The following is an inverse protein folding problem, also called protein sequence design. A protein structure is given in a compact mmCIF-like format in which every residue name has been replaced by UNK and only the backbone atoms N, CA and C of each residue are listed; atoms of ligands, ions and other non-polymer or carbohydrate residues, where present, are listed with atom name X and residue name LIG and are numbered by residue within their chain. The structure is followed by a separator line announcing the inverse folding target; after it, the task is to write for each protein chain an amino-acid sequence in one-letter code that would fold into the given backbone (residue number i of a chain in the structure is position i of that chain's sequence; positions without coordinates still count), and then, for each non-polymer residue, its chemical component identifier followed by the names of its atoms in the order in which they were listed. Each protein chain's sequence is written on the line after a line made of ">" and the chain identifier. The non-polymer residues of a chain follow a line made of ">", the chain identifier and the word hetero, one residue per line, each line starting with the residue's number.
data_IF_277693019238
#
_entry.id   IF_277693019238
#
_cell.length_a   1.000
_cell.length_b   1.000
_cell.length_c   1.000
_cell.angle_alpha   90.00
_cell.angle_beta   90.00
_cell.angle_gamma   90.00
#
_symmetry.space_group_name_H-M   'P 1'
#
loop_
_entity.id
_entity.type
_entity.pdbx_description
1 polymer ?
#
# COMPACT_ATOMS: atom_id res chain seq x y z
N UNK A 1 16.07 -26.23 -9.72
CA UNK A 1 15.45 -26.03 -10.48
C UNK A 1 15.33 -24.51 -11.23
N UNK A 2 15.80 -24.27 -11.87
CA UNK A 2 16.26 -23.12 -12.29
C UNK A 2 15.13 -22.72 -13.19
N UNK A 3 13.66 -22.53 -12.49
CA UNK A 3 12.36 -21.77 -13.00
C UNK A 3 12.76 -20.49 -13.78
N UNK A 4 13.33 -20.33 -15.06
CA UNK A 4 13.55 -19.13 -15.74
C UNK A 4 12.07 -18.51 -15.70
N UNK A 5 12.28 -17.85 -14.85
CA UNK A 5 10.89 -16.94 -14.81
C UNK A 5 10.97 -15.59 -15.92
N UNK A 6 10.74 -15.49 -16.84
CA UNK A 6 10.59 -14.66 -18.15
C UNK A 6 10.39 -13.39 -17.44
N UNK A 7 11.28 -11.99 -17.86
CA UNK A 7 10.93 -11.13 -18.08
C UNK A 7 9.38 -10.09 -18.09
N UNK A 8 9.00 -11.04 -19.46
CA UNK A 8 7.18 -10.96 -18.84
C UNK A 8 6.26 -10.70 -18.29
N UNK A 9 6.52 -11.93 -17.31
CA UNK A 9 5.84 -12.14 -16.10
C UNK A 9 5.80 -10.80 -15.01
N UNK A 10 7.92 -10.21 -14.89
CA UNK A 10 7.66 -8.83 -13.95
C UNK A 10 6.57 -8.08 -14.54
N UNK A 11 6.79 -7.59 -15.38
CA UNK A 11 5.97 -6.93 -16.28
C UNK A 11 4.35 -6.90 -15.91
N UNK A 12 4.37 -7.81 -16.19
CA UNK A 12 2.40 -8.41 -15.76
C UNK A 12 2.26 -8.01 -14.20
N UNK A 13 3.31 -8.22 -13.25
CA UNK A 13 3.00 -7.43 -11.94
C UNK A 13 3.13 -6.00 -12.24
N UNK A 14 3.72 -5.18 -12.80
CA UNK A 14 3.63 -3.77 -12.93
C UNK A 14 2.29 -3.47 -13.38
N UNK A 15 1.74 -3.80 -14.76
CA UNK A 15 0.66 -3.93 -15.30
C UNK A 15 -0.52 -4.28 -14.22
N UNK A 16 -0.77 -4.99 -13.33
CA UNK A 16 -1.68 -5.43 -12.39
C UNK A 16 -1.48 -4.85 -11.08
N UNK A 17 -0.16 -4.05 -10.87
CA UNK A 17 0.03 -3.20 -9.93
C UNK A 17 -0.49 -1.67 -10.53
N UNK A 18 -0.11 -1.37 -11.48
CA UNK A 18 -1.33 -0.50 -12.26
C UNK A 18 -2.97 0.22 -12.30
N UNK A 19 -3.18 -1.21 -12.29
CA UNK A 19 -4.71 -1.73 -12.51
C UNK A 19 -5.39 -1.43 -11.18
N UNK A 20 -4.50 -1.78 -10.04
CA UNK A 20 -5.57 -2.08 -8.69
C UNK A 20 -4.95 -0.88 -7.81
N UNK A 21 -3.58 0.08 -8.61
CA UNK A 21 -3.63 1.65 -8.53
C UNK A 21 -4.71 2.11 -8.32
N UNK A 22 -5.48 2.46 -9.69
CA UNK A 22 -6.56 3.20 -10.05
C UNK A 22 -7.87 2.61 -9.05
N UNK A 23 -7.84 2.38 -8.60
CA UNK A 23 -8.72 1.62 -7.43
C UNK A 23 -9.10 2.48 -6.04
N UNK A 24 -9.61 3.40 -5.88
CA UNK A 24 -9.36 4.98 -4.77
C UNK A 24 -9.79 3.32 -3.63
N UNK A 25 -8.61 3.47 -2.67
CA UNK A 25 -8.93 2.70 -1.13
C UNK A 25 -8.73 3.56 -0.69
N UNK A 26 -8.74 4.88 0.20
CA UNK A 26 -8.25 5.45 1.30
C UNK A 26 -8.69 4.46 2.45
N UNK A 27 -7.69 4.14 4.12
CA UNK A 27 -8.31 3.58 4.76
C UNK A 27 -9.78 3.88 5.47
N UNK A 28 -10.58 2.80 5.44
CA UNK A 28 -12.00 3.03 5.45
C UNK A 28 -13.04 2.68 4.46
N UNK A 29 -12.60 2.75 3.09
CA UNK A 29 -12.90 3.15 1.68
C UNK A 29 -12.72 2.23 0.53
N UNK A 30 -12.27 0.73 1.25
CA UNK A 30 -11.51 -0.10 0.15
C UNK A 30 -12.67 -1.31 -0.01
N UNK A 31 -13.60 -1.13 -0.39
CA UNK A 31 -14.65 -2.23 -0.15
C UNK A 31 -14.40 -2.38 -1.91
N UNK A 32 -14.63 -1.35 -2.76
CA UNK A 32 -14.41 -1.19 -4.37
C UNK A 32 -12.97 -2.50 -4.70
N UNK A 33 -11.97 -1.89 -3.99
CA UNK A 33 -11.02 -2.99 -4.21
C UNK A 33 -10.87 -4.48 -3.61
N UNK A 34 -11.28 -4.47 -2.62
CA UNK A 34 -11.66 -5.95 -2.32
C UNK A 34 -12.51 -6.54 -3.06
N UNK A 35 -13.46 -5.56 -3.24
CA UNK A 35 -14.18 -6.58 -4.28
C UNK A 35 -14.14 -7.32 -5.70
N UNK A 36 -12.98 -6.07 -6.19
CA UNK A 36 -11.95 -6.61 -7.27
C UNK A 36 -11.19 -7.82 -7.37
N UNK A 37 -10.28 -7.71 -6.00
CA UNK A 37 -9.61 -8.94 -5.81
C UNK A 37 -10.58 -10.27 -5.49
N UNK A 38 -11.82 -10.00 -4.89
CA UNK A 38 -12.51 -11.00 -4.34
C UNK A 38 -13.01 -11.87 -5.86
N UNK A 39 -13.20 -10.99 -6.77
CA UNK A 39 -13.59 -11.23 -7.94
C UNK A 39 -12.02 -11.89 -8.83
N UNK A 40 -10.92 -11.74 -8.45
CA UNK A 40 -9.78 -11.99 -9.11
C UNK A 40 -9.62 -14.35 -8.23
N UNK A 41 -10.26 -13.86 -7.07
CA UNK A 41 -10.19 -15.17 -5.74
C UNK A 41 -11.00 -16.16 -7.15
N UNK A 42 -12.18 -15.27 -7.25
CA UNK A 42 -13.34 -16.43 -7.18
C UNK A 42 -12.98 -17.10 -9.16
N UNK A 43 -12.64 -16.20 -9.68
CA UNK A 43 -12.50 -16.55 -11.33
C UNK A 43 -11.09 -17.76 -10.90
N UNK A 44 -10.31 -17.29 -10.23
CA UNK A 44 -8.65 -18.20 -10.15
C UNK A 44 -9.32 -19.64 -9.41
N UNK A 45 -10.64 -19.52 -8.19
CA UNK A 45 -10.86 -20.54 -7.36
C UNK A 45 -9.93 -20.64 -6.36
N UNK A 46 -9.65 -19.35 -6.14
CA UNK A 46 -8.80 -19.61 -4.73
C UNK A 46 -9.89 -19.56 -3.40
N UNK A 47 -9.01 -20.32 -2.49
CA UNK A 47 -10.21 -20.63 -1.20
C UNK A 47 -10.00 -19.17 -0.50
N UNK A 48 -10.82 -18.10 -0.08
CA UNK A 48 -10.50 -16.98 0.27
C UNK A 48 -11.72 -16.63 1.38
N UNK A 49 -12.09 -15.61 2.21
CA UNK A 49 -12.89 -15.34 3.13
C UNK A 49 -12.52 -13.55 3.01
N UNK A 50 -14.02 -12.88 3.31
CA UNK A 50 -13.80 -11.61 4.00
C UNK A 50 -14.05 -11.21 5.47
N UNK A 51 -13.05 -10.76 6.37
CA UNK A 51 -12.97 -10.82 7.49
C UNK A 51 -14.13 -9.88 8.03
N UNK A 52 -14.40 -9.74 9.05
CA UNK A 52 -15.80 -8.86 9.36
C UNK A 52 -15.08 -7.34 9.39
N UNK A 53 -13.86 -7.36 9.51
CA UNK A 53 -12.84 -5.90 9.27
C UNK A 53 -12.43 -5.59 7.97
N UNK A 54 -13.14 -6.03 6.98
CA UNK A 54 -12.63 -5.87 5.99
C UNK A 54 -11.51 -6.52 4.81
N UNK A 55 -10.45 -7.19 6.18
CA UNK A 55 -9.30 -7.65 5.34
C UNK A 55 -10.01 -8.94 4.17
N UNK A 56 -9.11 -9.44 3.17
CA UNK A 56 -9.37 -10.45 2.56
C UNK A 56 -8.24 -11.46 2.80
N UNK A 57 -8.78 -12.55 3.29
CA UNK A 57 -7.65 -13.68 3.59
C UNK A 57 -8.10 -15.30 2.39
N UNK A 58 -6.90 -14.93 2.24
CA UNK A 58 -7.06 -16.04 1.14
C UNK A 58 -6.03 -17.46 1.83
N UNK A 59 -6.00 -18.48 1.65
CA UNK A 59 -5.68 -19.38 1.88
C UNK A 59 -4.88 -20.77 1.08
N UNK A 60 -3.70 -21.06 0.69
CA UNK A 60 -3.00 -22.12 0.26
C UNK A 60 -2.41 -23.46 0.80
N UNK A 61 -2.91 -24.39 0.69
CA UNK A 61 -2.71 -25.03 1.15
C UNK A 61 -0.95 -25.51 1.16
N UNK A 62 -0.48 -25.84 1.73
CA UNK A 62 0.91 -26.20 1.85
C UNK A 62 1.15 -27.65 2.12
N UNK A 63 2.81 -28.59 1.56
CA UNK A 63 2.75 -29.65 2.02
C UNK A 63 2.52 -30.22 3.93
N UNK A 64 2.81 -29.00 4.45
CA UNK A 64 2.98 -29.80 6.08
C UNK A 64 1.68 -28.77 6.96
N UNK A 65 1.73 -28.88 8.27
CA UNK A 65 0.80 -28.31 9.26
C UNK A 65 1.22 -27.09 9.56
N UNK A 66 2.39 -26.56 9.52
CA UNK A 66 2.95 -25.22 9.97
C UNK A 66 2.47 -23.93 9.35
N UNK A 67 1.87 -23.28 9.74
CA UNK A 67 1.00 -21.81 9.00
C UNK A 67 1.83 -21.19 8.59
N UNK A 68 1.94 -20.12 7.69
CA UNK A 68 2.80 -18.70 7.34
C UNK A 68 1.84 -17.55 7.37
N UNK A 69 1.83 -16.53 8.10
CA UNK A 69 1.59 -15.50 7.79
C UNK A 69 1.69 -14.78 6.47
N UNK A 70 1.23 -14.42 5.32
CA UNK A 70 1.80 -13.31 4.54
C UNK A 70 0.63 -12.19 4.62
N UNK A 71 1.19 -11.44 4.58
CA UNK A 71 0.25 -9.52 4.47
C UNK A 71 1.05 -8.96 3.71
N UNK A 72 0.14 -8.05 2.97
CA UNK A 72 0.33 -6.88 2.15
C UNK A 72 -1.13 -5.71 2.82
N UNK A 73 -0.71 -4.22 2.29
CA UNK A 73 -1.99 -3.87 2.46
C UNK A 73 -2.75 -3.07 0.98
N UNK A 74 -4.12 -3.04 0.80
CA UNK A 74 -4.69 -2.31 0.00
C UNK A 74 -4.83 -1.01 0.05
N UNK A 75 -5.63 -1.02 1.36
CA UNK A 75 -5.97 0.49 1.79
C UNK A 75 -4.42 1.66 1.70
N UNK A 76 -5.00 2.98 1.27
CA UNK A 76 -3.66 4.19 1.20
C UNK A 76 -3.84 5.20 1.89
N UNK A 77 -3.35 6.22 1.91
CA UNK A 77 -3.23 7.51 2.47
C UNK A 77 -4.63 8.21 1.59
N UNK A 78 -4.90 9.41 2.36
CA UNK A 78 -6.34 9.64 1.61
C UNK A 78 -6.52 11.11 2.45
N UNK A 79 -7.94 11.30 2.83
CA UNK A 79 -8.14 12.75 3.72
C UNK A 79 -10.41 12.01 3.50
N UNK A 80 -10.50 13.11 4.52
CA UNK A 80 -12.28 13.43 4.74
C UNK A 80 -12.39 14.38 4.91
N UNK A 81 -13.38 14.93 4.17
CA UNK A 81 -14.51 15.91 4.58
C UNK A 81 -14.44 16.47 5.73
N UNK A 82 -13.82 17.43 6.43
CA UNK A 82 -14.16 17.78 8.21
C UNK A 82 -14.88 18.71 8.27
N UNK A 83 -15.28 19.90 7.34
CA UNK A 83 -16.08 21.04 7.42
C UNK A 83 -16.20 21.40 6.00
N UNK A 84 -17.39 22.15 5.25
CA UNK A 84 -17.80 23.13 4.80
C UNK A 84 -17.55 24.34 4.84
N UNK A 85 -16.94 25.13 4.06
CA UNK A 85 -16.47 26.48 4.33
C UNK A 85 -17.80 27.06 3.79
N UNK A 86 -17.80 28.82 4.35
CA UNK A 86 -18.94 29.44 3.69
C UNK A 86 -18.89 29.61 2.56
N UNK A 87 -18.18 29.79 1.65
CA UNK A 87 -17.80 30.16 0.12
C UNK A 87 -17.49 29.23 -0.79
N UNK A 88 -17.75 27.76 -0.20
CA UNK A 88 -17.81 26.46 -0.95
C UNK A 88 -17.06 25.47 -0.78
N UNK A 89 -15.72 26.07 -0.09
CA UNK A 89 -14.41 25.17 -0.69
C UNK A 89 -14.76 24.14 0.73
N UNK A 90 -13.93 22.96 0.91
CA UNK A 90 -13.83 22.10 2.14
C UNK A 90 -12.18 22.25 2.55
N UNK A 91 -13.08 21.92 3.85
CA UNK A 91 -11.70 21.29 4.85
C UNK A 91 -11.60 20.14 4.89
N UNK A 92 -10.72 19.55 5.16
CA UNK A 92 -10.23 18.09 5.19
C UNK A 92 -9.79 18.23 6.37
N UNK A 93 -9.47 16.98 7.25
CA UNK A 93 -8.47 16.35 7.85
C UNK A 93 -8.27 14.79 6.96
N UNK A 94 -6.63 14.52 7.01
CA UNK A 94 -6.00 13.22 6.46
C UNK A 94 -6.41 12.11 7.27
N UNK A 95 -6.09 11.00 6.04
CA UNK A 95 -6.21 9.66 6.30
C UNK A 95 -4.94 9.27 5.99
N UNK A 96 -4.67 8.90 7.34
CA UNK A 96 -2.71 8.36 7.17
C UNK A 96 -2.07 9.21 7.55
N UNK A 97 -0.52 9.29 7.12
CA UNK A 97 0.43 10.28 7.27
C UNK A 97 1.02 10.77 6.12
N UNK A 98 0.21 11.60 5.20
CA UNK A 98 0.39 12.07 4.15
C UNK A 98 1.75 13.43 4.18
N UNK A 99 2.69 13.11 3.18
CA UNK A 99 3.34 14.28 3.11
C UNK A 99 2.81 16.19 2.49
N UNK A 100 2.00 16.72 3.19
CA UNK A 100 0.89 17.31 3.00
C UNK A 100 1.65 18.60 1.65
N UNK A 101 2.96 18.46 1.56
CA UNK A 101 3.54 19.59 0.60
C UNK A 101 3.61 19.11 -0.63
N UNK A 102 3.03 17.84 -1.18
CA UNK A 102 3.05 17.41 -2.00
C UNK A 102 1.58 17.32 -2.70
N UNK A 103 0.49 17.32 -1.90
CA UNK A 103 -0.66 17.21 -2.07
C UNK A 103 -1.11 18.72 -2.76
N UNK A 104 -0.74 20.18 -2.68
CA UNK A 104 -0.62 21.22 -3.42
C UNK A 104 -0.67 21.37 -4.59
N UNK A 105 -2.07 21.61 -5.02
CA UNK A 105 -2.36 21.39 -6.74
C UNK A 105 -2.43 20.07 -7.26
N UNK A 106 -2.52 19.26 -6.15
CA UNK A 106 -3.16 17.60 -6.73
C UNK A 106 -4.80 17.52 -6.86
N UNK A 107 -5.01 16.69 -7.76
CA UNK A 107 -6.25 16.39 -8.06
C UNK A 107 -6.90 15.29 -6.82
N UNK A 108 -8.44 15.40 -7.18
CA UNK A 108 -9.06 14.55 -5.87
C UNK A 108 -10.19 13.95 -6.23
N UNK A 109 -10.83 13.13 -5.93
CA UNK A 109 -12.30 12.83 -5.65
C UNK A 109 -12.88 12.68 -4.45
N UNK A 110 -14.12 13.23 -4.34
CA UNK A 110 -14.63 13.35 -3.26
C UNK A 110 -16.19 11.67 -3.57
N UNK A 111 -15.73 11.16 -2.50
CA UNK A 111 -17.29 9.97 -2.59
C UNK A 111 -18.05 10.07 -1.31
N UNK A 112 -19.22 10.60 -2.13
CA UNK A 112 -20.33 10.73 -0.84
C UNK A 112 -20.79 9.40 -0.47
N UNK A 113 -21.33 9.66 0.82
CA UNK A 113 -22.11 8.09 1.29
C UNK A 113 -22.69 8.00 0.30
N UNK A 114 -23.35 8.50 -0.31
CA UNK A 114 -24.92 8.28 -1.45
C UNK A 114 -24.76 7.67 -2.18
N UNK A 115 -23.36 7.75 -2.75
CA UNK A 115 -22.84 6.81 -3.97
C UNK A 115 -22.72 8.13 -5.32
N UNK A 116 -22.39 9.39 -4.53
CA UNK A 116 -22.10 10.18 -5.81
C UNK A 116 -20.55 10.49 -5.66
N UNK A 117 -19.90 11.06 -7.07
CA UNK A 117 -18.53 11.58 -6.85
C UNK A 117 -18.55 13.06 -7.33
N UNK A 118 -17.56 13.77 -6.77
CA UNK A 118 -17.08 15.07 -7.05
C UNK A 118 -15.71 15.40 -7.46
N UNK A 119 -15.15 15.55 -8.27
CA UNK A 119 -13.85 16.21 -8.26
C UNK A 119 -12.97 17.42 -7.94
N UNK A 120 -12.30 17.85 -7.31
CA UNK A 120 -11.43 19.01 -6.72
C UNK A 120 -10.43 18.88 -6.88
N UNK A 121 -9.85 19.65 -6.72
CA UNK A 121 -8.46 19.96 -6.51
C UNK A 121 -7.94 20.41 -4.93
N UNK A 122 -6.89 20.34 -4.04
CA UNK A 122 -6.24 20.24 -3.27
C UNK A 122 -5.44 21.49 -3.01
N UNK A 123 -5.85 22.46 -2.56
CA UNK A 123 -4.99 23.97 -3.03
C UNK A 123 -4.55 24.56 -1.33
N UNK A 124 -3.18 25.36 -1.49
CA UNK A 124 -3.00 26.17 -0.55
C UNK A 124 -4.13 27.44 -0.66
N UNK A 125 -4.26 28.19 0.84
CA UNK A 125 -5.16 29.08 0.80
C UNK A 125 -4.43 30.27 0.64
N UNK A 126 -3.42 30.40 -0.20
CA UNK A 126 -2.37 31.67 -1.10
C UNK A 126 -2.28 30.82 -2.16
N UNK A 127 -3.33 30.06 -2.87
CA UNK A 127 -2.62 29.37 -4.16
C UNK A 127 -2.41 30.24 -5.72
N UNK A 128 -2.70 31.55 -5.39
CA UNK A 128 -2.07 32.42 -6.67
C UNK A 128 -0.83 33.44 -5.97
N UNK A 129 0.52 33.33 -6.97
CA UNK A 129 1.18 34.59 -6.56
C UNK A 129 1.24 35.89 -7.27
N UNK A 130 0.01 36.01 -8.19
CA UNK A 130 0.21 37.62 -8.47
C UNK A 130 -1.01 38.25 -7.55
N UNK A 131 -1.54 37.03 -6.80
CA UNK A 131 -2.49 38.03 -5.63
C UNK A 131 -2.54 37.74 -4.02
N UNK A 132 -1.17 36.82 -3.76
CA UNK A 132 -0.76 36.16 -2.68
C UNK A 132 0.24 36.50 -2.43
N UNK A 133 0.78 36.99 -1.48
CA UNK A 133 2.33 37.56 -1.26
C UNK A 133 3.32 36.55 -0.78
N UNK A 134 2.26 35.66 0.07
CA UNK A 134 3.02 34.30 0.80
C UNK A 134 2.59 32.70 -0.12
N UNK A 135 2.10 33.19 -1.02
CA UNK A 135 2.01 31.82 -1.99
C UNK A 135 3.21 31.34 -1.73
N UNK A 136 4.48 31.66 -1.93
CA UNK A 136 5.55 30.50 -1.79
C UNK A 136 5.57 29.85 -0.42
N UNK A 137 5.57 30.96 0.40
CA UNK A 137 6.02 30.40 2.15
C UNK A 137 5.33 30.10 3.36
N UNK A 138 3.75 30.03 3.01
CA UNK A 138 2.44 29.56 3.26
C UNK A 138 3.00 28.22 4.06
N UNK A 139 3.24 27.64 4.83
CA UNK A 139 2.92 26.19 5.32
C UNK A 139 1.77 25.36 4.40
N UNK A 140 2.29 24.09 4.07
CA UNK A 140 0.65 23.18 3.88
C UNK A 140 0.65 22.22 4.81
N UNK A 141 -0.69 22.93 4.90
CA UNK A 141 -0.84 21.89 6.82
C UNK A 141 -2.80 21.54 6.72
N UNK A 142 -3.44 21.01 7.10
CA UNK A 142 -4.89 21.21 7.22
C UNK A 142 -5.41 22.48 7.56
N UNK A 143 -4.76 23.28 7.96
CA UNK A 143 -5.40 24.65 8.27
C UNK A 143 -4.82 25.27 7.41
N UNK A 144 -4.32 25.29 6.68
CA UNK A 144 -3.62 26.52 5.03
C UNK A 144 -3.35 26.21 3.95
N UNK A 145 -4.49 24.96 3.98
CA UNK A 145 -5.05 24.14 2.81
C UNK A 145 -6.44 23.95 2.56
N UNK A 146 -6.78 23.85 1.83
CA UNK A 146 -8.68 23.74 1.48
C UNK A 146 -8.47 22.81 -0.16
N UNK A 147 -9.60 22.24 -0.09
CA UNK A 147 -10.40 21.74 -1.79
C UNK A 147 -11.28 22.60 -2.13
N UNK A 148 -11.23 22.54 -3.47
CA UNK A 148 -11.75 23.81 -4.43
C UNK A 148 -12.59 22.60 -5.21
N UNK A 149 -13.54 22.55 -5.17
CA UNK A 149 -14.61 21.50 -6.21
C UNK A 149 -15.17 21.98 -7.55
N UNK A 150 -14.65 21.42 -8.46
CA UNK A 150 -14.89 21.43 -9.99
C UNK A 150 -16.56 21.54 -10.18
N UNK A 151 -17.21 22.16 -9.23
CA UNK A 151 -18.35 22.66 -9.44
C UNK A 151 -18.71 23.83 -9.74
N UNK A 152 -19.82 24.45 -9.57
CA UNK A 152 -20.57 25.80 -9.52
C UNK A 152 -21.07 25.73 -8.32
N UNK A 153 -20.04 26.39 -7.14
CA UNK A 153 -20.76 26.44 -5.78
C UNK A 153 -20.31 27.64 -5.33
N UNK A 154 -21.02 27.99 -4.62
CA UNK A 154 -20.41 29.58 -3.86
C UNK A 154 -20.71 30.20 -2.89
N UNK A 155 -21.59 28.99 -2.09
CA UNK A 155 -21.19 28.91 -0.67
C UNK A 155 -21.89 27.78 -0.06
N UNK A 156 -22.01 27.01 1.26
CA UNK A 156 -22.39 25.92 2.12
C UNK A 156 -23.30 24.71 1.41
N UNK A 157 -24.54 26.04 1.09
CA UNK A 157 -25.98 25.04 0.17
C UNK A 157 -25.82 24.39 -0.68
N UNK A 158 -24.98 25.23 -1.87
CA UNK A 158 -24.45 24.68 -2.88
C UNK A 158 -23.86 23.47 -3.19
N UNK A 159 -23.27 23.11 -1.71
CA UNK A 159 -21.94 22.03 -1.47
C UNK A 159 -22.96 20.80 -0.92
N UNK A 160 -24.01 21.44 -0.13
CA UNK A 160 -25.05 20.02 0.19
C UNK A 160 -25.72 19.42 -0.63
N UNK A 161 -26.56 20.46 -1.68
CA UNK A 161 -27.14 19.66 -2.41
C UNK A 161 -26.23 18.93 -3.78
N UNK A 162 -25.31 19.34 -3.87
CA UNK A 162 -24.44 18.15 -4.39
C UNK A 162 -24.36 17.02 -4.08
N UNK A 163 -24.90 17.21 -2.24
CA UNK A 163 -24.52 15.71 -1.60
C UNK A 163 -23.33 15.09 -0.70
N UNK A 164 -22.42 16.50 -0.85
CA UNK A 164 -21.37 16.46 -0.10
C UNK A 164 -21.62 16.77 1.24
N UNK A 165 -20.92 15.78 2.45
CA UNK A 165 -21.07 16.40 3.76
C UNK A 165 -19.88 15.55 4.39
N UNK A 166 -19.80 16.27 5.58
CA UNK A 166 -18.90 16.14 6.81
C UNK A 166 -18.77 14.33 6.78
N UNK A 167 -17.23 13.87 6.91
CA UNK A 167 -17.07 12.41 6.47
C UNK A 167 -17.28 11.61 5.16
N UNK A 168 -17.32 12.27 3.95
CA UNK A 168 -17.07 12.09 2.91
C UNK A 168 -15.81 11.90 2.65
N UNK A 169 -15.46 10.64 2.05
CA UNK A 169 -14.02 10.25 1.33
C UNK A 169 -13.84 11.26 0.68
N UNK A 170 -12.35 11.26 0.66
CA UNK A 170 -11.53 12.12 -0.42
C UNK A 170 -10.35 11.40 -0.95
N UNK A 171 -9.92 10.53 -2.12
CA UNK A 171 -8.92 10.20 -2.93
C UNK A 171 -8.34 10.93 -3.48
N UNK A 172 -7.33 10.55 -3.68
CA UNK A 172 -5.92 11.39 -4.55
C UNK A 172 -5.81 10.46 -5.99
N UNK A 173 -5.78 11.18 -6.92
CA UNK A 173 -5.42 10.48 -8.25
C UNK A 173 -3.92 9.59 -7.82
N UNK A 174 -3.68 8.20 -8.19
CA UNK A 174 -2.72 8.26 -8.28
C UNK A 174 -1.64 8.79 -9.21
N UNK A 175 -1.84 8.76 -10.41
CA UNK A 175 -1.13 9.34 -11.31
C UNK A 175 -0.15 8.62 -11.83
N UNK A 176 -0.30 6.78 -12.34
CA UNK A 176 0.56 5.80 -12.19
C UNK A 176 1.15 6.09 -13.48
N UNK A 177 2.28 5.61 -13.89
CA UNK A 177 3.30 6.28 -15.16
C UNK A 177 4.47 4.70 -15.01
N UNK A 178 4.47 3.33 -16.27
CA UNK A 178 5.01 2.95 -16.23
C UNK A 178 6.97 3.41 -17.37
N UNK A 179 7.55 3.53 -17.00
CA UNK A 179 8.52 4.11 -18.51
C UNK A 179 8.96 2.61 -18.95
N UNK A 180 9.64 2.93 -20.04
CA UNK A 180 10.42 2.12 -20.80
C UNK A 180 11.42 1.00 -20.22
N UNK A 181 12.36 1.94 -19.63
CA UNK A 181 13.45 1.67 -18.56
C UNK A 181 12.98 0.56 -17.30
N UNK A 182 11.92 0.69 -17.21
CA UNK A 182 11.57 0.35 -15.85
C UNK A 182 10.59 0.71 -14.69
N UNK A 183 11.23 1.82 -14.48
CA UNK A 183 10.36 2.02 -13.56
C UNK A 183 8.80 2.33 -13.19
N UNK A 184 8.67 2.45 -12.31
CA UNK A 184 6.76 2.55 -11.53
C UNK A 184 7.13 4.01 -11.08
N UNK A 185 6.00 4.85 -11.28
CA UNK A 185 5.77 5.99 -10.25
C UNK A 185 4.26 5.87 -10.02
N UNK A 186 3.97 6.18 -9.11
CA UNK A 186 2.75 6.44 -8.59
C UNK A 186 2.88 7.21 -7.05
N UNK A 187 1.25 7.54 -7.03
CA UNK A 187 1.04 7.19 -5.59
C UNK A 187 0.80 6.06 -4.91
N UNK A 188 0.99 5.50 -3.82
CA UNK A 188 0.47 4.10 -3.09
C UNK A 188 0.74 3.46 -4.03
N UNK A 189 2.34 3.27 -4.33
CA UNK A 189 3.22 1.49 -4.25
C UNK A 189 3.20 1.07 -3.29
N UNK A 190 2.91 1.95 -2.14
CA UNK A 190 2.96 1.68 -0.54
C UNK A 190 1.69 1.40 -0.26
N UNK A 191 0.74 0.21 -0.23
CA UNK A 191 1.44 -1.28 -0.66
C UNK A 191 0.92 -2.16 -1.51
N UNK A 192 -0.06 -1.31 -2.37
CA UNK A 192 -0.68 -2.09 -3.55
C UNK A 192 0.39 -2.46 -4.38
N UNK A 193 1.68 -2.45 -4.56
CA UNK A 193 2.20 -3.21 -5.48
C UNK A 193 2.97 -4.21 -4.82
N UNK A 194 3.12 -4.53 -3.35
CA UNK A 194 3.06 -5.64 -2.58
C UNK A 194 2.18 -6.48 -2.80
N UNK A 195 1.00 -6.46 -2.50
CA UNK A 195 -0.86 -6.68 -3.34
C UNK A 195 -0.55 -7.35 -4.68
N UNK A 196 -0.08 -6.77 -5.33
CA UNK A 196 0.13 -7.18 -6.96
C UNK A 196 1.57 -8.22 -7.00
N UNK A 197 2.48 -8.16 -6.04
CA UNK A 197 3.50 -8.96 -6.13
C UNK A 197 2.70 -10.33 -5.54
N UNK A 198 1.80 -10.65 -4.55
CA UNK A 198 1.49 -11.92 -3.48
C UNK A 198 0.33 -12.40 -4.81
N UNK A 199 -0.45 -11.78 -5.20
CA UNK A 199 -1.36 -11.92 -6.47
C UNK A 199 -0.45 -12.66 -7.30
N UNK A 200 0.25 -12.20 -7.86
CA UNK A 200 1.16 -12.85 -8.61
C UNK A 200 1.93 -13.96 -8.85
N UNK A 201 2.35 -14.22 -7.08
CA UNK A 201 2.86 -15.44 -6.90
C UNK A 201 1.58 -16.43 -6.76
N UNK A 202 0.34 -16.00 -6.57
CA UNK A 202 -0.84 -17.59 -6.13
C UNK A 202 -0.87 -17.95 -7.61
N UNK A 203 -1.05 -16.70 -8.87
CA UNK A 203 -0.69 -17.13 -9.95
C UNK A 203 0.54 -18.19 -10.51
N UNK A 204 1.44 -18.05 -10.26
CA UNK A 204 2.91 -18.60 -10.48
C UNK A 204 2.62 -20.09 -9.48
N UNK A 205 2.06 -19.98 -8.41
CA UNK A 205 1.79 -21.33 -7.73
C UNK A 205 0.83 -22.23 -8.58
N UNK A 206 -0.24 -21.98 -9.10
CA UNK A 206 -1.02 -22.00 -9.70
C UNK A 206 -0.99 -23.06 -10.80
N UNK A 207 -0.27 -22.04 -11.62
CA UNK A 207 0.17 -22.09 -13.36
C UNK A 207 1.34 -23.62 -13.12
N UNK A 208 2.28 -23.44 -11.63
CA UNK A 208 3.22 -24.36 -11.72
C UNK A 208 2.99 -25.60 -11.13
N UNK A 209 1.65 -25.34 -10.71
CA UNK A 209 1.29 -26.83 -9.39
C UNK A 209 2.34 -27.17 -9.04
N UNK A 210 2.57 -25.74 -7.61
CA UNK A 210 3.91 -26.15 -7.15
C UNK A 210 3.05 -25.54 -5.70
N UNK A 211 3.10 -26.39 -4.77
CA UNK A 211 2.58 -26.38 -3.50
C UNK A 211 3.70 -25.55 -2.67
N UNK A 212 3.32 -24.59 -2.03
CA UNK A 212 4.25 -23.93 -0.70
C UNK A 212 4.55 -25.32 0.20
N UNK A 213 6.01 -25.36 1.06
CA UNK A 213 6.19 -25.99 1.99
C UNK A 213 4.96 -25.50 3.07
N UNK A 214 4.61 -24.88 3.68
CA UNK A 214 3.85 -24.38 4.64
C UNK A 214 2.57 -23.92 3.96
N UNK A 215 1.36 -24.13 4.61
CA UNK A 215 0.58 -23.52 4.24
C UNK A 215 -0.07 -22.39 4.68
N UNK A 216 0.00 -21.69 3.59
CA UNK A 216 -0.18 -20.29 3.57
C UNK A 216 -1.57 -19.50 4.03
N UNK A 217 -1.54 -18.71 4.75
CA UNK A 217 -2.70 -17.70 5.16
C UNK A 217 -2.14 -15.89 4.48
N UNK A 218 -2.70 -15.59 3.79
CA UNK A 218 -2.58 -14.59 3.08
C UNK A 218 -3.41 -13.44 3.80
N UNK A 219 -3.39 -12.59 4.22
CA UNK A 219 -3.93 -11.01 4.71
C UNK A 219 -3.76 -10.09 3.64
N UNK A 220 -4.64 -9.17 2.99
CA UNK A 220 -4.62 -8.02 2.38
C UNK A 220 -5.03 -7.49 3.34
N UNK A 221 -4.74 -6.28 4.15
CA UNK A 221 -5.17 -5.52 4.99
C UNK A 221 -5.90 -4.48 4.24
N UNK A 222 -6.59 -3.62 5.04
CA UNK A 222 -7.47 -2.35 4.93
C UNK A 222 -7.03 -0.95 5.70
N UNK A 223 -6.85 -1.35 6.72
CA UNK A 223 -6.48 -0.21 7.84
C UNK A 223 -5.08 -0.46 8.61
N UNK A 224 -3.85 -0.26 7.34
CA UNK A 224 -2.43 -0.94 8.03
C UNK A 224 -2.15 1.16 8.07
N UNK A 225 -2.54 1.51 6.98
CA UNK A 225 -2.39 3.27 7.01
C UNK A 225 -2.56 4.18 8.43
N UNK A 226 -3.51 3.09 8.83
CA UNK A 226 -3.72 4.02 10.21
C UNK A 226 -3.66 2.96 11.68
N UNK A 227 -2.78 1.92 11.52
CA UNK A 227 -1.90 1.40 12.41
C UNK A 227 -2.69 -0.31 12.98
N UNK A 228 -3.98 -0.35 11.98
CA UNK A 228 -4.80 -1.48 12.24
C UNK A 228 -4.83 -2.36 12.05
N UNK A 229 -4.54 -2.55 10.69
CA UNK A 229 -4.29 -3.32 9.77
C UNK A 229 -4.47 -5.10 9.72
N UNK A 230 -3.30 -5.84 10.21
CA UNK A 230 -3.99 -7.16 10.74
C UNK A 230 -3.58 -6.96 12.42
N UNK A 231 -4.11 -6.77 13.33
CA UNK A 231 -4.19 -6.37 14.62
C UNK A 231 -4.93 -7.73 14.47
N UNK A 232 -6.05 -8.30 13.72
CA UNK A 232 -6.43 -9.66 13.92
C UNK A 232 -5.56 -10.47 12.98
N UNK A 233 -5.05 -11.31 13.53
CA UNK A 233 -4.85 -12.75 12.77
C UNK A 233 -5.63 -14.10 12.53
N UNK A 234 -5.67 -14.65 11.55
CA UNK A 234 -5.79 -15.94 11.99
C UNK A 234 -4.72 -17.08 12.54
N UNK A 235 -5.30 -17.71 13.33
CA UNK A 235 -4.65 -18.69 13.37
C UNK A 235 -3.10 -18.95 13.02
N UNK A 236 -1.55 -18.78 12.73
CA UNK A 236 -0.45 -18.55 12.28
C UNK A 236 0.60 -18.88 13.32
N UNK A 237 1.84 -19.61 12.72
CA UNK A 237 3.03 -19.84 13.14
C UNK A 237 3.86 -18.85 13.10
N UNK A 238 4.08 -17.99 11.89
CA UNK A 238 5.18 -17.18 11.51
C UNK A 238 4.51 -16.37 10.62
N UNK A 239 4.72 -14.88 10.78
CA UNK A 239 4.62 -13.88 9.67
C UNK A 239 5.12 -13.01 9.00
N UNK A 240 5.56 -12.92 7.53
CA UNK A 240 6.05 -12.12 6.53
C UNK A 240 5.27 -11.10 6.20
N UNK A 241 5.73 -9.74 6.66
CA UNK A 241 4.98 -8.66 6.23
C UNK A 241 6.09 -8.59 4.69
N UNK A 242 4.88 -8.37 3.65
CA UNK A 242 5.32 -7.88 2.28
C UNK A 242 5.02 -6.11 2.17
N UNK A 243 6.11 -5.56 2.69
CA UNK A 243 5.27 -3.79 2.40
C UNK A 243 6.98 -3.42 1.78
N UNK A 244 6.25 -1.86 1.56
CA UNK A 244 7.35 -1.19 1.16
C UNK A 244 8.56 -1.19 2.32
N UNK A 245 10.14 -1.06 1.33
CA UNK A 245 11.17 -0.84 1.57
C UNK A 245 11.93 0.80 1.53
N UNK A 246 12.52 1.07 2.77
CA UNK A 246 12.39 2.48 2.91
C UNK A 246 13.59 2.96 1.83
N UNK A 247 13.58 3.94 1.23
CA UNK A 247 15.38 4.36 0.32
C UNK A 247 15.22 6.00 1.10
N UNK A 248 16.36 6.08 1.30
CA UNK A 248 17.13 7.55 1.89
C UNK A 248 18.38 7.42 2.44
N UNK A 249 18.75 8.20 3.24
CA UNK A 249 20.14 8.54 3.75
C UNK A 249 20.22 7.61 4.88
N UNK A 250 21.62 6.76 4.74
CA UNK A 250 21.87 5.90 5.99
C UNK A 250 21.21 4.92 5.74
N UNK A 251 20.15 4.17 4.26
CA UNK A 251 19.69 3.22 4.35
C UNK A 251 20.90 2.67 2.94
N UNK A 252 20.82 1.20 3.16
CA UNK A 252 21.50 0.34 1.64
C UNK A 252 20.58 0.24 0.84
N UNK A 253 19.35 0.40 1.25
CA UNK A 253 18.16 0.09 0.02
C UNK A 253 17.97 1.36 -1.06
N UNK A 254 17.84 0.64 -2.06
CA UNK A 254 17.25 1.61 -3.28
C UNK A 254 15.97 0.93 -3.66
N UNK A 255 16.18 1.39 -4.99
CA UNK A 255 14.65 0.86 -6.09
C UNK A 255 14.88 0.02 -7.08
N UNK A 256 16.15 -0.87 -6.64
CA UNK A 256 16.32 -1.78 -7.56
C UNK A 256 16.77 -3.20 -6.55
N UNK A 257 16.57 -3.06 -5.67
CA UNK A 257 16.94 -4.07 -4.40
C UNK A 257 15.49 -4.66 -3.88
N UNK A 258 15.76 -5.79 -3.43
CA UNK A 258 14.81 -6.02 -1.68
C UNK A 258 15.15 -5.74 -0.67
N UNK A 259 14.47 -4.99 0.07
CA UNK A 259 14.61 -4.49 1.35
C UNK A 259 14.38 -5.71 1.99
N UNK A 260 15.02 -5.88 3.25
CA UNK A 260 15.15 -6.68 4.08
C UNK A 260 14.82 -5.88 5.37
N UNK A 261 13.80 -5.75 6.43
CA UNK A 261 13.94 -4.70 7.79
C UNK A 261 14.53 -5.84 8.73
N UNK A 262 15.84 -5.06 9.46
CA UNK A 262 15.92 -5.64 10.81
C UNK A 262 15.39 -5.31 11.42
N UNK A 263 14.90 -3.91 11.75
CA UNK A 263 13.99 -3.09 12.76
C UNK A 263 13.26 -2.12 12.19
N UNK A 264 12.19 -1.60 12.90
CA UNK A 264 11.34 -0.33 12.35
C UNK A 264 11.45 0.24 13.54
N UNK A 265 10.51 1.52 14.05
CA UNK A 265 10.18 2.19 15.30
C UNK A 265 9.30 1.66 16.47
N UNK A 266 8.62 0.56 16.02
CA UNK A 266 8.09 -0.59 16.44
C UNK A 266 8.92 -1.37 17.52
N UNK A 267 10.11 -1.90 17.00
CA UNK A 267 11.44 -2.81 17.55
C UNK A 267 11.64 -3.88 16.75
N UNK A 268 12.78 -4.41 17.21
CA UNK A 268 13.56 -5.56 16.30
C UNK A 268 12.74 -6.52 15.36
N UNK A 269 12.73 -6.92 13.82
CA UNK A 269 12.03 -7.98 13.71
C UNK A 269 12.80 -9.47 14.49
N UNK A 270 11.66 -10.58 13.76
CA UNK A 270 12.58 -11.74 14.97
C UNK A 270 13.92 -11.97 14.00
N UNK A 271 14.86 -12.48 15.02
CA UNK A 271 16.59 -12.88 14.65
C UNK A 271 16.43 -13.67 13.54
N UNK A 272 15.79 -14.65 13.97
CA UNK A 272 15.77 -16.25 12.79
C UNK A 272 14.95 -16.20 11.92
N UNK A 273 13.81 -15.53 11.61
CA UNK A 273 13.46 -15.54 10.70
C UNK A 273 14.17 -13.77 9.82
N UNK A 274 14.73 -13.51 10.13
CA UNK A 274 15.57 -11.83 9.72
C UNK A 274 16.63 -13.01 8.88
N UNK A 275 17.51 -13.25 9.68
CA UNK A 275 18.35 -14.15 9.02
C UNK A 275 18.11 -15.31 7.99
N UNK A 276 17.66 -16.15 8.09
CA UNK A 276 16.64 -16.99 7.09
C UNK A 276 16.47 -16.25 5.59
N UNK A 277 16.08 -15.10 5.85
CA UNK A 277 15.85 -13.83 5.05
C UNK A 277 16.93 -13.80 3.91
N UNK A 278 18.27 -13.50 4.68
CA UNK A 278 19.11 -13.04 4.21
C UNK A 278 20.14 -14.24 3.58
N UNK A 279 20.03 -15.53 4.55
CA UNK A 279 20.61 -16.63 4.03
C UNK A 279 20.12 -16.44 2.39
N UNK A 280 18.58 -16.64 1.79
CA UNK A 280 17.75 -16.88 1.18
C UNK A 280 18.37 -16.23 0.30
N UNK A 281 18.39 -14.61 0.46
CA UNK A 281 18.86 -13.62 -0.97
C UNK A 281 20.14 -14.03 -1.28
N UNK A 282 21.36 -14.29 -0.23
CA UNK A 282 22.38 -14.65 -0.83
C UNK A 282 22.17 -16.00 -1.88
N UNK A 283 21.96 -16.86 -1.21
CA UNK A 283 21.38 -18.03 -2.23
C UNK A 283 21.18 -18.03 -3.21
N UNK A 284 19.95 -17.10 -3.53
CA UNK A 284 19.15 -16.88 -4.61
C UNK A 284 20.01 -15.61 -5.58
N UNK A 285 21.40 -15.53 -5.35
CA UNK A 285 22.25 -14.28 -5.61
C UNK A 285 21.37 -12.76 -5.76
N UNK A 286 20.22 -12.52 -5.16
CA UNK A 286 19.54 -11.26 -5.27
C UNK A 286 20.00 -9.91 -5.00
N UNK A 287 19.60 -9.08 -5.47
CA UNK A 287 20.12 -7.54 -4.96
C UNK A 287 19.17 -7.40 -4.46
N UNK A 288 20.17 -7.01 -2.45
CA UNK A 288 19.47 -7.11 -1.60
C UNK A 288 19.55 -6.05 -0.36
N UNK A 289 18.67 -5.31 0.40
CA UNK A 289 19.47 -4.89 1.54
C UNK A 289 19.27 -4.84 2.82
N UNK A 290 20.07 -5.32 3.72
CA UNK A 290 19.31 -5.32 5.58
C UNK A 290 19.58 -3.61 6.47
N UNK A 291 18.25 -3.16 6.54
CA UNK A 291 17.67 -1.76 6.57
C UNK A 291 17.14 -1.86 8.35
N UNK A 292 17.34 -0.81 9.24
CA UNK A 292 16.90 -0.26 10.43
C UNK A 292 15.86 1.27 9.58
N UNK A 293 14.89 0.83 9.77
CA UNK A 293 13.97 2.33 9.59
C UNK A 293 13.07 2.63 10.66
N UNK A 294 13.87 3.95 10.59
CA UNK A 294 13.34 5.31 12.07
C UNK A 294 12.52 5.55 12.19
N UNK A 295 11.88 5.58 11.16
CA UNK A 295 10.30 6.19 11.44
C UNK A 295 8.82 5.18 10.60
N UNK A 296 9.12 3.63 10.87
CA UNK A 296 7.85 2.95 9.85
C UNK A 296 7.45 1.79 11.16
N UNK A 297 6.58 1.41 10.50
CA UNK A 297 5.92 0.33 11.25
C UNK A 297 5.35 -0.85 10.06
N UNK A 298 4.43 -1.95 10.53
CA UNK A 298 4.20 -2.68 9.55
C UNK A 298 2.88 -3.41 10.34
N UNK A 299 2.23 -4.13 9.40
CA UNK A 299 1.32 -4.93 9.82
C UNK A 299 1.60 -6.01 10.98
N UNK A 300 2.98 -6.54 10.57
CA UNK A 300 3.58 -7.37 11.62
C UNK A 300 3.95 -6.48 13.27
N UNK A 301 4.01 -5.22 12.94
CA UNK A 301 3.88 -4.25 14.19
C UNK A 301 2.19 -4.44 14.71
N UNK A 302 1.37 -4.25 13.97
CA UNK A 302 -0.13 -4.32 14.74
C UNK A 302 -0.05 -5.41 14.97
N UNK A 303 -0.29 -6.56 14.12
CA UNK A 303 -0.59 -7.96 14.72
C UNK A 303 0.02 -8.44 16.13
N UNK A 304 1.45 -7.87 16.35
CA UNK A 304 1.78 -8.04 17.97
C UNK A 304 1.30 -6.95 19.05
N UNK A 305 1.39 -6.02 18.76
CA UNK A 305 0.55 -5.53 19.29
C UNK A 305 -0.95 -5.28 19.65
N UNK A 306 -1.58 -6.15 18.73
CA UNK A 306 -3.16 -6.97 19.10
C UNK A 306 -2.99 -8.16 19.75
N UNK A 307 -2.08 -9.05 20.28
CA UNK A 307 -1.15 -10.07 21.42
C UNK A 307 -1.68 -11.35 20.27
N UNK A 308 -1.16 -11.18 19.12
CA UNK A 308 -0.74 -12.22 18.62
C UNK A 308 0.34 -12.98 18.75
N UNK A 309 0.36 -14.47 19.37
CA UNK A 309 1.94 -14.89 20.08
C UNK A 309 2.38 -15.77 18.43
N UNK A 310 2.74 -14.89 18.09
CA UNK A 310 3.48 -14.84 16.50
C UNK A 310 5.43 -14.42 16.17
N UNK A 311 5.99 -14.86 15.40
CA UNK A 311 7.43 -14.58 14.96
C UNK A 311 6.69 -13.70 13.99
N UNK A 312 7.84 -12.68 13.08
CA UNK A 312 7.78 -11.87 12.44
C UNK A 312 8.78 -11.38 11.71
N UNK A 313 9.03 -11.14 10.53
CA UNK A 313 9.94 -10.14 9.43
C UNK A 313 9.26 -9.68 8.26
N UNK A 314 9.62 -8.88 7.88
CA UNK A 314 9.67 -7.55 6.78
C UNK A 314 10.59 -7.54 5.37
N UNK A 315 9.85 -7.86 4.75
CA UNK A 315 11.17 -7.49 3.22
C UNK A 315 9.71 -6.87 2.37
N UNK A 316 10.56 -6.89 0.98
CA UNK A 316 9.63 -5.59 0.46
C UNK A 316 10.43 -4.73 -0.65
N UNK A 317 10.11 -4.42 -2.14
CA UNK A 317 10.28 -3.72 -3.00
C UNK A 317 10.59 -2.34 -2.21
N UNK A 318 11.98 -1.74 -2.70
CA UNK A 318 12.74 -0.29 -2.15
C UNK A 318 12.04 0.49 -2.74
N UNK A 319 10.86 1.40 -2.12
CA UNK A 319 10.28 2.86 -2.57
C UNK A 319 11.07 3.82 -2.30
N UNK A 320 11.54 4.85 -3.09
CA UNK A 320 11.38 6.22 -3.04
C UNK A 320 10.25 6.91 -2.76
N UNK A 321 10.60 8.59 -2.10
CA UNK A 321 9.64 9.37 -1.44
C UNK A 321 8.49 8.87 -1.14
N UNK A 322 8.59 7.16 -0.12
CA UNK A 322 7.12 7.26 0.35
C UNK A 322 6.13 7.96 1.25
N UNK A 323 4.84 7.47 0.86
CA UNK A 323 3.83 8.88 1.53
C UNK A 323 3.90 10.21 0.83
N UNK A 324 4.49 10.17 -0.26
CA UNK A 324 4.28 11.19 -1.36
C UNK A 324 4.40 11.20 -3.15
N UNK A 325 5.04 11.31 -3.59
CA UNK A 325 5.12 10.95 -5.05
C UNK A 325 6.22 9.74 -5.32
N UNK A 326 5.45 8.56 -4.91
CA UNK A 326 6.63 7.28 -4.92
C UNK A 326 7.14 6.86 -6.36
N UNK A 327 8.13 6.21 -6.20
CA UNK A 327 8.53 5.36 -7.62
C UNK A 327 9.80 4.34 -6.97
N UNK A 328 9.31 3.04 -7.75
CA UNK A 328 10.31 1.93 -7.50
C UNK A 328 10.86 1.61 -9.10
N UNK A 329 11.88 0.02 -9.16
CA UNK A 329 12.06 -0.57 -10.26
C UNK A 329 11.81 -1.44 -10.68
N UNK A 330 11.47 -2.25 -11.68
CA UNK A 330 10.98 -3.89 -12.13
C UNK A 330 12.51 -4.62 -11.36
N UNK A 331 13.33 -4.25 -11.11
CA UNK A 331 14.56 -4.93 -10.26
C UNK A 331 14.11 -5.29 -8.99
N UNK A 332 13.85 -4.52 -8.25
CA UNK A 332 13.68 -4.07 -6.74
C UNK A 332 12.27 -5.55 -6.99
N UNK A 333 11.14 -5.04 -7.44
CA UNK A 333 10.05 -6.03 -7.69
C UNK A 333 10.68 -7.45 -7.85
N UNK A 334 11.40 -7.78 -8.96
CA UNK A 334 11.92 -8.77 -9.02
C UNK A 334 13.12 -9.80 -8.21
N UNK A 335 13.61 -8.97 -7.61
CA UNK A 335 14.36 -9.36 -6.12
C UNK A 335 12.96 -9.59 -5.27
N UNK A 336 12.14 -8.84 -5.02
CA UNK A 336 10.74 -9.23 -3.99
C UNK A 336 10.10 -10.52 -4.09
N UNK A 337 9.68 -10.15 -5.54
CA UNK A 337 8.78 -11.51 -5.42
C UNK A 337 10.02 -13.14 -5.51
N UNK A 338 11.07 -13.02 -6.13
CA UNK A 338 12.27 -14.02 -5.96
C UNK A 338 12.57 -14.44 -4.85
N UNK A 339 12.77 -13.40 -3.69
CA UNK A 339 12.94 -13.88 -2.15
C UNK A 339 11.77 -14.67 -1.75
N UNK A 340 10.82 -13.63 -1.72
CA UNK A 340 9.25 -14.24 -1.35
C UNK A 340 9.38 -15.84 -2.01
N UNK A 341 8.87 -16.12 -2.76
CA UNK A 341 9.19 -17.46 -3.62
C UNK A 341 10.15 -18.12 -2.97
N UNK A 342 11.42 -17.69 -2.88
CA UNK A 342 12.34 -19.11 -2.11
C UNK A 342 12.28 -18.95 -0.35
N UNK A 343 11.61 -17.69 -0.10
CA UNK A 343 10.57 -18.31 1.55
C UNK A 343 9.78 -19.05 1.23
N UNK A 344 8.74 -19.10 0.99
CA UNK A 344 7.79 -20.41 1.11
C UNK A 344 7.78 -21.45 0.34
N UNK A 345 8.94 -21.82 -0.35
CA UNK A 345 9.52 -22.63 -0.86
C UNK A 345 10.57 -23.87 -0.11
N UNK A 346 10.83 -23.11 1.01
CA UNK A 346 12.07 -23.67 1.73
C UNK A 346 12.00 -23.49 3.57
#
# INVERSE_FOLDING_TARGET
>A
METKIDNSFFLEILEFAKEILEIPSPSGYTNNIIIHLVNICKENKYKYEVLNNGNLLIEVKGLDNYVVGLTCHVDTLGAMVSAINSDGTLKFSVVGGPILPTYDGEYCTIYTRFGKSVTGTFLSNAPAIHVHKEARTLPRNEETMHIRLDELVHNKKDVLDLGICNGDFIALDPKTQITPSGFIKSRFLDDKLSVAIVFKLLEYLAKEKTAPKHTLKIVISTLEEVGSGASYMPKIDEMLAIDMGCVGNHLEGNEEKVSICAKDSSGPYNYDMTTKLIELAKKEKLDYAVDVFPYYSSDVSAALKGGNNIKGALIGSGVAASHGMERTHLNGVTNTFKLLLAYILN
#
